data_IF_647600870087
#
_entry.id   IF_647600870087
#
_cell.length_a   1.000
_cell.length_b   1.000
_cell.length_c   1.000
_cell.angle_alpha   90.00
_cell.angle_beta   90.00
_cell.angle_gamma   90.00
#
_symmetry.space_group_name_H-M   'P 1'
#
loop_
_entity.id
_entity.type
_entity.pdbx_description
1 polymer ?
#
# COMPACT_ATOMS: atom_id res chain seq x y z
N UNK A 1 2.94 -12.47 -16.21
CA UNK A 1 3.33 -11.12 -16.20
C UNK A 1 4.30 -11.03 -14.89
N UNK A 2 5.87 -10.45 -15.34
CA UNK A 2 7.02 -10.83 -14.50
C UNK A 2 6.84 -9.46 -13.63
N UNK A 3 7.36 -10.23 -12.41
CA UNK A 3 7.36 -9.02 -11.57
C UNK A 3 8.71 -9.06 -11.46
N UNK A 4 8.81 -7.43 -11.76
CA UNK A 4 9.71 -6.46 -11.67
C UNK A 4 10.91 -6.87 -10.35
N UNK A 5 11.42 -7.32 -9.73
CA UNK A 5 12.12 -7.58 -9.03
C UNK A 5 13.60 -6.47 -9.18
N UNK A 6 13.84 -5.59 -7.70
CA UNK A 6 14.76 -4.83 -7.81
C UNK A 6 15.94 -5.14 -6.24
N UNK A 7 16.92 -5.63 -6.55
CA UNK A 7 17.86 -5.85 -5.50
C UNK A 7 18.26 -4.18 -4.77
N UNK A 8 17.84 -4.47 -3.13
CA UNK A 8 18.90 -3.67 -2.41
C UNK A 8 20.04 -3.94 -2.01
N UNK A 9 21.03 -3.17 -2.01
CA UNK A 9 22.26 -4.01 -0.99
C UNK A 9 22.56 -3.08 -0.27
N UNK A 10 22.65 -3.31 1.47
CA UNK A 10 22.73 -1.94 2.17
C UNK A 10 24.23 -2.42 2.93
N UNK A 11 24.86 -1.57 3.46
CA UNK A 11 26.22 -2.02 4.34
C UNK A 11 25.78 -1.20 5.57
N UNK A 12 25.96 -2.10 6.41
CA UNK A 12 25.70 -2.09 8.05
C UNK A 12 26.31 -2.58 8.94
N UNK A 13 27.12 -2.24 9.90
CA UNK A 13 28.09 -3.00 10.74
C UNK A 13 27.89 -3.97 11.07
N UNK A 14 28.56 -5.11 11.74
CA UNK A 14 27.94 -6.31 11.32
C UNK A 14 27.66 -6.57 12.81
N UNK A 15 27.77 -6.36 14.25
CA UNK A 15 27.39 -6.32 15.14
C UNK A 15 25.80 -6.01 15.25
N UNK A 16 25.36 -4.76 14.22
CA UNK A 16 23.89 -4.09 14.17
C UNK A 16 23.20 -5.32 13.44
N UNK A 17 23.63 -5.98 12.35
CA UNK A 17 23.50 -7.10 11.59
C UNK A 17 23.16 -8.16 12.36
N UNK A 18 24.01 -8.89 12.95
CA UNK A 18 23.69 -9.70 13.81
C UNK A 18 22.62 -9.86 15.17
N UNK A 19 22.49 -8.53 15.92
CA UNK A 19 21.46 -8.10 16.71
C UNK A 19 20.00 -7.95 15.72
N UNK A 20 19.98 -7.44 14.54
CA UNK A 20 18.70 -7.24 13.77
C UNK A 20 18.51 -8.46 13.23
N UNK A 21 19.27 -9.70 13.00
CA UNK A 21 18.97 -10.91 12.42
C UNK A 21 18.23 -11.97 13.90
N UNK A 22 18.76 -11.41 14.65
CA UNK A 22 18.32 -12.17 16.53
C UNK A 22 17.13 -11.75 16.69
N UNK A 23 16.69 -10.48 16.23
CA UNK A 23 15.09 -9.89 16.76
C UNK A 23 14.37 -10.21 15.51
N UNK A 24 14.63 -10.54 14.42
CA UNK A 24 13.21 -11.23 13.90
C UNK A 24 13.52 -12.54 13.87
N UNK A 25 14.60 -13.18 14.12
CA UNK A 25 14.24 -14.98 14.55
C UNK A 25 13.68 -14.95 15.46
N UNK A 26 13.56 -14.02 17.10
CA UNK A 26 12.62 -14.04 17.89
C UNK A 26 11.33 -13.87 17.43
N UNK A 27 10.87 -13.36 16.28
CA UNK A 27 9.36 -12.83 16.33
C UNK A 27 8.97 -13.72 14.60
N UNK A 28 9.54 -14.84 14.36
CA UNK A 28 9.44 -15.44 13.55
C UNK A 28 9.51 -14.81 12.07
N UNK A 29 10.11 -13.77 11.94
CA UNK A 29 9.83 -12.77 10.53
C UNK A 29 11.54 -12.76 9.95
N UNK A 30 11.39 -12.43 8.60
CA UNK A 30 13.01 -12.63 7.59
C UNK A 30 13.20 -10.63 7.90
N UNK A 31 14.81 -10.97 8.01
CA UNK A 31 14.74 -9.61 7.77
C UNK A 31 14.38 -8.72 6.89
N UNK A 32 14.60 -8.98 5.65
CA UNK A 32 13.69 -8.68 4.36
C UNK A 32 12.18 -8.14 4.42
N UNK A 33 11.69 -9.02 5.63
CA UNK A 33 10.13 -8.70 5.35
C UNK A 33 10.24 -7.59 6.08
N UNK A 34 11.03 -7.49 7.41
CA UNK A 34 11.14 -5.81 8.11
C UNK A 34 11.48 -4.74 7.13
N UNK A 35 12.11 -5.01 6.60
CA UNK A 35 13.26 -4.11 5.73
C UNK A 35 11.90 -3.24 4.40
N UNK A 36 11.08 -4.13 3.99
CA UNK A 36 10.09 -3.95 3.00
C UNK A 36 8.98 -3.14 3.62
N UNK A 37 8.46 -3.61 5.04
CA UNK A 37 7.77 -2.92 5.83
C UNK A 37 7.84 -1.67 6.59
N UNK A 38 9.20 -1.51 6.66
CA UNK A 38 9.87 -0.03 6.83
C UNK A 38 10.09 0.73 5.56
N UNK A 39 10.51 0.58 4.70
CA UNK A 39 10.27 1.28 3.59
C UNK A 39 8.89 1.78 3.29
N UNK A 40 7.99 0.86 3.14
CA UNK A 40 6.21 0.79 2.76
C UNK A 40 6.06 2.19 3.94
N UNK A 41 6.33 2.29 5.21
CA UNK A 41 6.21 3.21 6.31
C UNK A 41 6.28 4.39 6.07
N UNK A 42 7.59 4.39 5.91
CA UNK A 42 8.90 5.30 5.95
C UNK A 42 8.41 6.36 4.61
N UNK A 43 7.82 5.68 3.81
CA UNK A 43 7.15 6.59 2.33
C UNK A 43 5.88 7.10 2.96
N UNK A 44 5.31 6.43 3.22
CA UNK A 44 3.73 7.17 3.67
C UNK A 44 3.89 8.48 4.92
N UNK A 45 4.82 8.41 5.67
CA UNK A 45 5.03 9.48 6.44
C UNK A 45 6.05 10.46 6.04
N UNK A 46 6.44 9.93 5.06
CA UNK A 46 7.21 11.40 3.77
C UNK A 46 5.22 11.83 2.77
N UNK A 47 4.67 10.74 2.45
CA UNK A 47 3.71 11.72 1.69
C UNK A 47 4.28 11.55 0.37
N UNK A 48 4.93 10.36 0.32
CA UNK A 48 5.55 9.84 -0.94
C UNK A 48 4.82 8.62 -1.83
N UNK A 49 4.14 9.00 -2.37
CA UNK A 49 3.03 7.70 -3.27
C UNK A 49 3.79 6.93 -4.13
N UNK A 50 4.14 5.34 -4.43
CA UNK A 50 4.76 4.88 -4.97
C UNK A 50 3.56 3.95 -5.67
N UNK A 51 3.57 3.24 -7.34
CA UNK A 51 3.13 2.70 -7.82
C UNK A 51 3.87 1.33 -8.17
N UNK A 52 3.26 -0.01 -7.68
CA UNK A 52 4.14 -1.09 -8.18
C UNK A 52 4.36 -0.90 -9.13
N UNK A 53 5.38 -1.72 -9.63
CA UNK A 53 5.90 -1.60 -11.28
C UNK A 53 5.05 -2.35 -11.92
N UNK A 54 4.27 -3.44 -12.16
CA UNK A 54 3.42 -4.63 -12.10
C UNK A 54 1.86 -3.88 -11.94
N UNK A 55 1.58 -2.77 -11.28
CA UNK A 55 -0.03 -2.59 -10.94
C UNK A 55 -0.96 -1.48 -11.76
N UNK A 56 0.20 -0.68 -12.53
CA UNK A 56 0.10 0.23 -14.21
C UNK A 56 -0.06 -1.07 -15.06
N UNK A 57 -1.54 -0.79 -15.69
CA UNK A 57 -1.72 -1.20 -17.06
C UNK A 57 -1.35 -0.25 -17.79
N UNK A 58 -0.39 0.09 -18.87
CA UNK A 58 -0.18 1.01 -19.84
C UNK A 58 -1.11 1.98 -20.13
N UNK A 59 -2.58 2.13 -19.85
CA UNK A 59 -3.96 2.63 -19.48
C UNK A 59 -4.33 3.30 -18.61
N UNK A 60 -3.72 3.41 -17.57
CA UNK A 60 -3.80 4.13 -16.13
C UNK A 60 -3.11 5.35 -16.22
N UNK A 61 -2.06 5.64 -17.00
CA UNK A 61 -1.02 6.48 -16.75
C UNK A 61 -1.50 7.30 -17.51
N UNK A 62 -2.61 7.14 -18.24
CA UNK A 62 -3.21 8.65 -18.99
C UNK A 62 -4.13 9.85 -18.69
N UNK A 63 -4.71 8.65 -17.47
CA UNK A 63 -5.77 9.70 -16.92
C UNK A 63 -5.70 9.63 -15.74
N UNK A 64 -4.05 10.44 -15.54
CA UNK A 64 -3.46 11.41 -14.01
C UNK A 64 -4.61 12.71 -13.53
N UNK A 65 -5.60 11.79 -12.41
CA UNK A 65 -6.00 13.15 -11.67
C UNK A 65 -7.70 12.53 -11.13
N UNK A 66 -7.92 11.47 -10.48
CA UNK A 66 -8.85 11.38 -9.52
C UNK A 66 -8.88 10.50 -8.41
N UNK A 67 -8.55 11.40 -7.15
CA UNK A 67 -8.44 10.41 -6.03
C UNK A 67 -9.44 10.16 -6.07
N UNK A 68 -9.97 9.09 -5.19
CA UNK A 68 -11.31 7.90 -4.98
C UNK A 68 -12.43 9.16 -4.22
N UNK A 69 -12.75 9.46 -4.76
CA UNK A 69 -14.60 10.27 -4.12
C UNK A 69 -15.41 9.11 -3.77
N UNK A 70 -15.25 9.51 -2.67
CA UNK A 70 -16.39 8.79 -1.25
C UNK A 70 -17.91 8.81 -1.61
N UNK A 71 -18.61 7.91 -1.96
CA UNK A 71 -19.72 8.29 -2.73
C UNK A 71 -20.54 8.57 -2.29
N UNK A 72 -21.25 9.56 -2.92
CA UNK A 72 -22.58 10.33 -2.95
C UNK A 72 -23.22 9.38 -3.27
N UNK A 73 -24.48 8.74 -2.20
CA UNK A 73 -25.39 8.48 -2.34
C UNK A 73 -26.92 8.97 -2.40
N UNK A 74 -26.67 9.52 -3.21
CA UNK A 74 -28.25 10.57 -4.37
C UNK A 74 -29.11 9.49 -3.94
N UNK A 75 -30.13 9.68 -3.13
CA UNK A 75 -31.77 8.99 -3.35
C UNK A 75 -32.52 9.74 -4.38
N UNK A 76 -33.62 8.76 -4.79
CA UNK A 76 -34.36 9.63 -5.55
C UNK A 76 -36.08 9.06 -5.07
N UNK A 77 -36.53 9.71 -4.43
CA UNK A 77 -38.03 9.41 -3.58
C UNK A 77 -39.11 9.27 -4.58
N UNK A 78 -39.90 8.05 -4.20
CA UNK A 78 -41.38 8.02 -5.02
C UNK A 78 -42.17 8.46 -3.79
N UNK A 79 -43.22 9.42 -3.74
CA UNK A 79 -43.94 10.01 -3.04
C UNK A 79 -45.69 9.77 -3.44
N UNK A 80 -45.97 9.31 -1.86
CA UNK A 80 -47.71 9.51 -1.13
C UNK A 80 -48.04 8.21 -1.85
N UNK A 81 -49.76 7.36 -1.15
CA UNK A 81 -49.92 8.15 -0.22
C UNK A 81 -50.69 6.89 0.92
N UNK A 82 -51.21 7.08 1.48
CA UNK A 82 -52.46 6.32 2.48
C UNK A 82 -53.64 6.01 1.94
N UNK A 83 -54.49 4.95 2.58
CA UNK A 83 -55.71 4.99 3.18
C UNK A 83 -55.65 3.99 4.21
N UNK A 84 -56.84 4.36 5.46
CA UNK A 84 -57.60 3.31 5.99
C UNK A 84 -58.27 1.78 5.55
N UNK A 85 -58.29 0.64 5.99
CA UNK A 85 -59.30 0.44 6.58
C UNK A 85 -58.94 -1.07 7.39
#
# INVERSE_FOLDING_TARGET
MELKTARLTLLIDPAKKAAFEQLCARQDVTPSQVVRRLIREYLAQHGVTYVPSGAVSPDDVAAGGKAPGKGARRGSGGRRAPPEK
#
